data_IF_249098054704
#
_entry.id   IF_249098054704
#
_cell.length_a   1.000
_cell.length_b   1.000
_cell.length_c   1.000
_cell.angle_alpha   90.00
_cell.angle_beta   90.00
_cell.angle_gamma   90.00
#
_symmetry.space_group_name_H-M   'P 1'
#
loop_
_entity.id
_entity.type
_entity.pdbx_description
1 polymer ?
#
# COMPACT_ATOMS: atom_id res chain seq x y z
N UNK A 1 16.08 -25.05 -11.83
CA UNK A 1 14.99 -24.59 -11.89
C UNK A 1 14.85 -22.96 -12.21
N UNK A 2 14.35 -22.31 -13.15
CA UNK A 2 14.14 -20.99 -13.20
C UNK A 2 14.56 -20.48 -11.84
N UNK A 3 15.51 -19.32 -11.65
CA UNK A 3 15.47 -18.30 -10.18
C UNK A 3 14.33 -18.25 -10.02
N UNK A 4 13.42 -17.76 -10.58
CA UNK A 4 12.38 -16.78 -10.23
C UNK A 4 11.07 -17.50 -8.90
N UNK A 5 11.11 -19.19 -9.41
CA UNK A 5 10.20 -20.38 -8.64
C UNK A 5 10.92 -20.37 -7.35
N UNK A 6 12.64 -20.43 -7.29
CA UNK A 6 13.00 -20.37 -6.08
C UNK A 6 12.93 -18.87 -4.92
N UNK A 7 12.85 -18.03 -5.44
CA UNK A 7 12.52 -16.76 -5.28
C UNK A 7 11.44 -16.33 -4.29
N UNK A 8 10.05 -17.14 -5.27
CA UNK A 8 8.54 -17.14 -5.12
C UNK A 8 8.63 -18.24 -3.85
N UNK A 9 9.09 -18.97 -4.07
CA UNK A 9 8.76 -19.88 -2.61
C UNK A 9 9.28 -19.83 -1.60
N UNK A 10 10.78 -18.89 -1.35
CA UNK A 10 10.98 -18.35 -0.23
C UNK A 10 10.40 -16.74 0.42
N UNK A 11 9.48 -16.08 -0.80
CA UNK A 11 8.56 -15.14 -0.60
C UNK A 11 7.59 -15.70 0.19
N UNK A 12 6.86 -16.58 -0.16
CA UNK A 12 5.78 -17.21 0.15
C UNK A 12 6.03 -18.29 1.85
N UNK A 13 6.93 -18.60 1.89
CA UNK A 13 7.68 -19.49 2.79
C UNK A 13 7.93 -18.37 4.07
N UNK A 14 8.11 -16.99 3.91
CA UNK A 14 8.68 -15.45 4.53
C UNK A 14 7.13 -15.38 5.07
N UNK A 15 6.29 -15.45 4.32
CA UNK A 15 4.67 -14.09 4.21
C UNK A 15 3.85 -15.68 4.98
N UNK A 16 3.97 -16.20 4.90
CA UNK A 16 3.15 -17.96 5.71
C UNK A 16 3.13 -17.76 7.04
N UNK A 17 5.20 -17.85 7.62
CA UNK A 17 5.79 -17.84 8.81
C UNK A 17 5.29 -16.85 9.26
N UNK A 18 4.59 -15.58 9.10
CA UNK A 18 3.91 -14.55 9.66
C UNK A 18 5.47 -13.40 9.82
N UNK A 19 6.42 -13.98 9.51
CA UNK A 19 7.79 -13.25 9.09
C UNK A 19 7.63 -11.63 8.95
N UNK A 20 7.56 -12.14 8.04
CA UNK A 20 7.14 -10.28 7.01
C UNK A 20 5.62 -9.94 6.31
N UNK A 21 5.64 -9.42 5.38
CA UNK A 21 4.90 -8.98 4.48
C UNK A 21 5.63 -9.15 3.37
N UNK A 22 4.18 -9.11 2.06
CA UNK A 22 4.46 -9.77 0.83
C UNK A 22 5.19 -8.89 0.16
N UNK A 23 5.10 -7.49 0.00
CA UNK A 23 6.08 -6.33 -0.70
C UNK A 23 7.55 -6.67 -0.11
N UNK A 24 7.41 -6.99 1.36
CA UNK A 24 8.66 -6.44 2.06
C UNK A 24 9.43 -7.76 1.54
N UNK A 25 8.62 -9.11 1.83
CA UNK A 25 9.72 -10.34 1.12
C UNK A 25 10.12 -10.40 -0.33
N UNK A 26 9.34 -9.99 -1.10
CA UNK A 26 9.53 -9.67 -2.75
C UNK A 26 10.33 -8.54 -3.24
N UNK A 27 10.38 -7.47 -2.63
CA UNK A 27 11.56 -6.44 -2.49
C UNK A 27 12.83 -7.03 -2.30
N UNK A 28 12.93 -8.63 -1.96
CA UNK A 28 14.46 -9.33 -1.68
C UNK A 28 14.64 -9.94 -3.00
N UNK A 29 13.72 -10.07 -3.92
CA UNK A 29 13.84 -10.91 -5.37
C UNK A 29 14.28 -10.54 -6.54
N UNK A 30 14.71 -11.10 -7.24
CA UNK A 30 14.94 -10.51 -8.95
C UNK A 30 14.20 -9.65 -9.13
N UNK A 31 12.86 -10.40 -9.23
CA UNK A 31 11.90 -9.23 -10.08
C UNK A 31 10.47 -9.49 -8.56
N UNK A 32 10.60 -8.22 -7.78
CA UNK A 32 9.67 -7.64 -6.99
C UNK A 32 8.19 -7.74 -7.62
N UNK A 33 7.62 -7.37 -8.88
CA UNK A 33 6.62 -6.98 -9.21
C UNK A 33 6.44 -8.88 -10.01
N UNK A 34 6.95 -9.44 -10.38
CA UNK A 34 6.68 -10.61 -10.89
C UNK A 34 6.75 -11.58 -9.49
N UNK A 35 7.44 -11.80 -8.72
CA UNK A 35 7.04 -12.61 -7.51
C UNK A 35 5.43 -12.10 -6.60
N UNK A 36 5.63 -10.59 -6.34
CA UNK A 36 3.92 -10.04 -5.83
C UNK A 36 2.77 -10.61 -6.30
N UNK A 37 2.83 -10.46 -7.73
CA UNK A 37 1.86 -11.31 -8.78
C UNK A 37 1.64 -12.54 -8.68
N UNK A 38 2.84 -13.29 -8.92
CA UNK A 38 2.60 -14.89 -8.47
C UNK A 38 2.01 -15.56 -7.40
N UNK A 39 2.82 -14.98 -6.18
CA UNK A 39 2.58 -15.42 -4.76
C UNK A 39 1.72 -14.83 -4.22
N UNK A 40 0.79 -13.81 -4.81
CA UNK A 40 -0.84 -13.38 -4.70
C UNK A 40 -1.58 -14.43 -4.85
N UNK A 41 -1.14 -15.14 -6.51
CA UNK A 41 -2.68 -15.73 -7.06
C UNK A 41 -2.20 -17.30 -6.21
N UNK A 42 -0.96 -17.27 -6.14
CA UNK A 42 -0.99 -18.72 -5.36
C UNK A 42 -1.59 -18.79 -4.12
N UNK A 43 -1.45 -17.76 -2.82
CA UNK A 43 -2.55 -17.79 -1.83
C UNK A 43 -3.84 -17.29 -2.05
N UNK A 44 -4.15 -17.00 -2.92
CA UNK A 44 -5.78 -16.60 -3.06
C UNK A 44 -6.42 -17.62 -3.77
N UNK A 45 -5.31 -18.86 -4.32
CA UNK A 45 -5.82 -20.21 -4.53
C UNK A 45 -5.55 -21.34 -3.98
N UNK A 46 -5.15 -21.26 -2.91
CA UNK A 46 -4.07 -22.01 -2.18
C UNK A 46 -5.03 -23.62 -1.58
N UNK A 47 -5.99 -23.16 -1.00
CA UNK A 47 -7.04 -24.47 -1.01
C UNK A 47 -7.37 -25.45 -1.99
N UNK A 48 -7.46 -24.89 -3.15
CA UNK A 48 -7.50 -25.51 -4.82
C UNK A 48 -6.18 -25.99 -4.90
N UNK A 49 -5.13 -25.44 -5.06
CA UNK A 49 -4.15 -25.66 -5.35
C UNK A 49 -3.19 -27.15 -4.14
N UNK A 50 -3.68 -27.03 -3.30
CA UNK A 50 -3.27 -27.47 -1.70
C UNK A 50 -4.31 -29.06 -2.64
N UNK A 51 -5.84 -28.98 -2.62
CA UNK A 51 -6.53 -30.28 -3.25
C UNK A 51 -5.91 -31.20 -4.40
N UNK A 52 -5.37 -30.17 -5.31
CA UNK A 52 -5.20 -30.88 -6.64
C UNK A 52 -3.96 -31.56 -6.35
N UNK A 53 -2.50 -30.53 -5.65
CA UNK A 53 -1.57 -31.88 -5.20
C UNK A 53 -2.04 -32.71 -4.66
N UNK A 54 -2.63 -32.82 -3.48
CA UNK A 54 -2.93 -34.15 -2.83
C UNK A 54 -3.52 -35.00 -3.71
N UNK A 55 -4.37 -34.46 -4.29
CA UNK A 55 -5.18 -36.00 -5.38
C UNK A 55 -4.39 -36.60 -6.30
N UNK A 56 -3.42 -35.73 -6.27
CA UNK A 56 -2.66 -36.55 -7.91
C UNK A 56 -0.84 -37.13 -6.99
N UNK A 57 -0.65 -36.99 -6.26
CA UNK A 57 -0.15 -37.60 -5.20
C UNK A 57 1.31 -37.28 -5.74
N UNK A 58 1.21 -35.37 -5.90
CA UNK A 58 2.54 -35.11 -6.49
C UNK A 58 3.46 -35.08 -5.85
N UNK A 59 3.18 -34.92 -4.06
CA UNK A 59 4.22 -34.63 -3.05
C UNK A 59 5.00 -35.56 -2.52
N UNK A 60 4.73 -37.14 -3.38
CA UNK A 60 5.41 -37.81 -3.05
C UNK A 60 6.19 -38.53 -4.47
N UNK A 61 5.57 -37.95 -5.37
CA UNK A 61 6.14 -38.28 -6.45
C UNK A 61 7.31 -36.86 -6.68
N UNK A 62 7.30 -35.69 -6.91
CA UNK A 62 8.29 -34.77 -6.63
C UNK A 62 9.21 -35.26 -5.50
N UNK A 63 8.52 -35.15 -4.16
CA UNK A 63 9.67 -34.34 -3.59
C UNK A 63 9.79 -33.01 -2.93
N UNK A 64 10.36 -32.25 -2.27
CA UNK A 64 11.05 -30.69 -2.26
C UNK A 64 9.99 -29.89 -1.37
N UNK A 65 10.25 -28.74 -0.84
CA UNK A 65 9.68 -27.97 -0.44
C UNK A 65 8.28 -27.32 -0.47
N UNK A 66 7.04 -27.73 0.00
CA UNK A 66 6.28 -27.12 0.40
C UNK A 66 5.51 -26.02 -0.58
N UNK A 67 6.09 -24.98 -0.70
CA UNK A 67 5.83 -23.57 -1.21
C UNK A 67 6.58 -23.71 -2.75
N UNK A 68 7.52 -24.28 -2.56
CA UNK A 68 8.09 -24.12 -4.14
C UNK A 68 6.73 -25.17 -4.93
N UNK A 69 5.96 -26.18 -4.59
CA UNK A 69 5.17 -27.03 -5.23
C UNK A 69 4.29 -25.93 -5.57
N UNK A 70 3.56 -25.44 -4.25
CA UNK A 70 2.24 -24.61 -4.80
C UNK A 70 2.79 -24.01 -6.31
N UNK A 71 3.72 -22.97 -5.89
CA UNK A 71 4.10 -21.87 -7.24
C UNK A 71 4.37 -22.37 -8.36
N UNK A 72 5.27 -23.57 -8.69
CA UNK A 72 5.38 -24.29 -9.63
C UNK A 72 3.93 -24.96 -10.03
N UNK A 73 2.93 -25.26 -9.38
CA UNK A 73 1.87 -26.09 -9.95
C UNK A 73 0.74 -24.62 -10.37
N UNK A 74 0.96 -23.41 -9.53
CA UNK A 74 -0.33 -22.98 -9.81
C UNK A 74 0.10 -22.38 -11.15
N UNK A 75 1.75 -22.06 -11.40
CA UNK A 75 2.06 -21.42 -12.89
C UNK A 75 1.94 -22.69 -13.80
N UNK A 76 2.07 -23.77 -13.98
CA UNK A 76 1.40 -25.07 -15.05
C UNK A 76 -0.14 -24.86 -15.04
N UNK A 77 -0.82 -25.12 -13.79
CA UNK A 77 -2.10 -24.91 -14.17
C UNK A 77 -2.86 -23.86 -14.65
N UNK A 78 -2.62 -22.73 -14.41
CA UNK A 78 -3.15 -21.33 -14.51
C UNK A 78 -1.68 -20.31 -15.60
N UNK A 79 -1.11 -20.86 -15.79
CA UNK A 79 -0.12 -19.97 -16.89
C UNK A 79 -0.22 -20.89 -18.47
N UNK A 80 0.66 -20.72 -19.29
CA UNK A 80 0.75 -20.90 -20.09
C UNK A 80 1.04 -22.61 -20.72
N UNK A 81 1.18 -23.19 -19.50
CA UNK A 81 1.36 -24.80 -19.03
C UNK A 81 2.91 -24.89 -18.42
N UNK A 82 3.33 -26.03 -18.36
CA UNK A 82 4.28 -26.66 -17.39
C UNK A 82 5.65 -25.46 -18.40
N UNK A 83 6.52 -25.37 -17.71
CA UNK A 83 7.84 -24.54 -18.02
C UNK A 83 8.34 -25.67 -19.44
N UNK A 84 8.67 -25.29 -20.66
CA UNK A 84 9.13 -26.22 -22.11
C UNK A 84 10.96 -26.55 -21.74
N UNK A 85 11.59 -25.49 -20.71
CA UNK A 85 13.16 -25.98 -20.88
C UNK A 85 13.24 -25.98 -19.28
N UNK A 86 13.97 -27.01 -18.83
CA UNK A 86 14.88 -27.70 -17.90
C UNK A 86 14.02 -28.98 -17.63
N UNK A 87 15.00 -29.77 -16.88
CA UNK A 87 14.38 -31.46 -16.52
C UNK A 87 15.17 -31.48 -14.99
N UNK A 88 14.01 -31.11 -14.19
CA UNK A 88 14.17 -31.54 -12.78
C UNK A 88 13.30 -32.46 -12.39
N UNK A 89 13.27 -33.07 -11.33
CA UNK A 89 11.97 -34.59 -10.82
C UNK A 89 10.91 -33.84 -10.56
N UNK A 90 11.01 -32.75 -9.93
CA UNK A 90 9.54 -31.52 -9.67
C UNK A 90 8.98 -31.39 -11.29
N UNK A 91 9.88 -30.94 -12.42
CA UNK A 91 8.56 -30.28 -13.19
C UNK A 91 8.41 -31.69 -14.65
N UNK A 92 8.77 -32.67 -14.16
CA UNK A 92 8.72 -34.10 -14.82
C UNK A 92 7.45 -34.63 -14.04
N UNK A 93 7.24 -34.63 -12.95
CA UNK A 93 6.16 -34.86 -12.27
C UNK A 93 4.94 -34.16 -12.53
N UNK A 94 4.97 -32.92 -12.31
CA UNK A 94 4.11 -31.72 -12.89
C UNK A 94 3.58 -31.95 -13.94
N UNK A 95 4.99 -32.35 -14.98
CA UNK A 95 3.90 -32.12 -16.28
C UNK A 95 3.30 -33.84 -16.50
N UNK A 96 3.68 -34.75 -15.98
CA UNK A 96 2.62 -36.30 -16.08
C UNK A 96 1.55 -36.19 -15.54
N UNK A 97 1.70 -35.14 -14.10
CA UNK A 97 0.23 -35.01 -13.48
C UNK A 97 -0.61 -33.75 -13.81
N UNK A 98 -0.05 -32.95 -14.95
CA UNK A 98 -0.54 -31.78 -15.75
C UNK A 98 -2.17 -31.42 -15.55
N UNK A 99 -3.02 -32.92 -16.88
CA UNK A 99 -4.13 -32.84 -16.96
C UNK A 99 -5.53 -33.42 -15.81
N UNK A 100 -4.49 -33.91 -14.77
CA UNK A 100 -5.46 -33.97 -13.26
C UNK A 100 -5.08 -33.30 -12.31
N UNK A 101 -4.23 -32.19 -12.24
CA UNK A 101 -3.57 -31.33 -11.80
C UNK A 101 -4.80 -29.87 -11.84
N UNK A 102 -4.81 -29.83 -13.76
CA UNK A 102 -6.03 -28.72 -13.86
C UNK A 102 -7.48 -29.04 -13.67
N UNK A 103 -8.04 -30.48 -14.21
CA UNK A 103 -8.91 -30.67 -13.54
C UNK A 103 -9.63 -30.70 -12.26
N UNK A 104 -8.81 -31.04 -11.19
CA UNK A 104 -8.76 -30.85 -10.15
C UNK A 104 -9.16 -29.59 -9.33
N UNK A 105 -7.85 -28.27 -9.84
CA UNK A 105 -7.75 -27.24 -9.87
C UNK A 105 -8.89 -26.34 -10.16
N UNK A 106 -9.46 -26.70 -11.07
CA UNK A 106 -10.86 -26.17 -11.48
C UNK A 106 -12.30 -26.35 -10.90
N UNK A 107 -12.21 -27.87 -10.72
CA UNK A 107 -13.12 -28.21 -9.65
C UNK A 107 -13.45 -27.54 -8.27
N UNK A 108 -12.51 -27.48 -7.93
CA UNK A 108 -11.58 -27.23 -6.23
C UNK A 108 -11.68 -25.65 -6.25
N UNK A 109 -11.77 -24.79 -7.12
CA UNK A 109 -11.58 -23.94 -6.98
C UNK A 109 -12.97 -23.05 -7.51
N UNK A 110 -13.43 -22.47 -6.07
CA UNK A 110 -14.45 -21.76 -5.80
C UNK A 110 -13.83 -20.53 -6.70
N UNK A 111 -15.33 -19.76 -7.70
CA UNK A 111 -15.44 -18.82 -8.74
C UNK A 111 -15.13 -17.78 -7.83
N UNK A 112 -13.79 -17.38 -7.53
CA UNK A 112 -13.57 -15.91 -7.23
C UNK A 112 -13.37 -15.23 -8.60
N UNK A 113 -14.16 -13.95 -8.70
CA UNK A 113 -14.03 -13.31 -9.94
C UNK A 113 -12.96 -12.91 -10.48
N UNK A 114 -12.16 -13.31 -11.65
CA UNK A 114 -11.47 -13.67 -12.20
C UNK A 114 -11.03 -11.50 -12.52
N UNK A 115 -9.52 -11.33 -12.57
CA UNK A 115 -9.05 -9.85 -12.70
C UNK A 115 -9.13 -9.50 -13.52
N UNK A 116 -9.87 -10.04 -14.74
CA UNK A 116 -10.34 -9.52 -15.90
C UNK A 116 -11.79 -9.91 -16.08
N UNK A 117 -12.57 -8.77 -16.42
CA UNK A 117 -12.36 -7.14 -17.30
C UNK A 117 -13.00 -6.09 -17.27
N UNK A 118 -13.13 -5.35 -15.78
CA UNK A 118 -14.14 -3.55 -15.68
C UNK A 118 -13.61 -3.68 -14.41
N UNK A 119 -12.71 -3.69 -13.79
CA UNK A 119 -11.86 -3.32 -12.32
C UNK A 119 -11.21 -1.84 -13.39
N UNK A 120 -11.72 -1.00 -12.38
CA UNK A 120 -10.87 0.38 -12.41
C UNK A 120 -9.48 1.06 -12.15
N UNK A 121 -9.03 1.32 -13.42
CA UNK A 121 -7.34 1.00 -13.27
C UNK A 121 -7.20 2.96 -12.96
N UNK A 122 -6.63 3.15 -12.48
CA UNK A 122 -6.15 4.48 -11.34
C UNK A 122 -4.93 5.25 -11.91
N UNK A 123 -4.70 6.18 -12.27
CA UNK A 123 -3.83 6.91 -12.45
C UNK A 123 -3.58 8.36 -11.95
N UNK A 124 -2.37 8.24 -11.30
CA UNK A 124 -2.06 9.47 -10.54
C UNK A 124 -1.26 10.62 -11.26
N UNK A 125 -1.55 11.08 -11.65
CA UNK A 125 -0.92 12.54 -12.64
C UNK A 125 0.33 13.15 -12.07
N UNK A 126 1.40 13.37 -12.42
CA UNK A 126 2.53 13.55 -11.60
C UNK A 126 2.68 15.26 -12.03
N UNK A 127 1.95 15.85 -10.89
CA UNK A 127 1.74 17.16 -11.20
C UNK A 127 2.88 17.92 -10.90
N UNK A 128 4.27 16.96 -10.42
CA UNK A 128 5.84 17.91 -10.79
C UNK A 128 6.34 18.06 -12.23
N UNK A 129 5.84 17.17 -13.02
CA UNK A 129 5.76 17.42 -14.48
C UNK A 129 4.72 17.26 -15.51
N UNK A 130 4.02 17.29 -15.16
CA UNK A 130 2.32 17.48 -15.90
C UNK A 130 1.74 17.80 -15.90
N UNK A 131 0.49 17.89 -16.43
CA UNK A 131 -1.12 18.14 -15.63
C UNK A 131 -2.13 17.36 -16.01
N UNK A 132 -3.01 17.16 -15.18
CA UNK A 132 -4.01 15.97 -15.74
C UNK A 132 -4.71 16.71 -17.09
N UNK A 133 -4.96 17.57 -17.71
CA UNK A 133 -5.53 17.78 -18.74
C UNK A 133 -4.35 17.07 -19.76
N UNK A 134 -3.72 17.69 -19.68
CA UNK A 134 -2.56 16.73 -20.71
C UNK A 134 -1.99 15.74 -20.52
N UNK A 135 -2.27 14.63 -19.37
CA UNK A 135 -1.85 13.39 -19.60
C UNK A 135 -3.27 12.63 -20.04
N UNK A 136 -4.48 13.36 -19.91
CA UNK A 136 -5.88 13.06 -20.50
C UNK A 136 -5.94 12.86 -22.36
N UNK A 137 -5.52 13.97 -22.51
CA UNK A 137 -5.22 15.12 -23.87
C UNK A 137 -3.94 13.60 -24.84
N UNK A 138 -3.38 13.12 -23.84
CA UNK A 138 -2.39 11.75 -24.55
C UNK A 138 -3.34 11.03 -24.70
N UNK A 139 -4.04 10.21 -23.43
CA UNK A 139 -4.69 9.36 -23.11
C UNK A 139 -5.64 9.24 -24.77
N UNK A 140 -5.82 10.00 -24.91
CA UNK A 140 -7.50 10.63 -25.57
C UNK A 140 -6.60 10.41 -27.28
N UNK A 141 -5.37 10.85 -27.70
CA UNK A 141 -4.73 10.42 -28.93
C UNK A 141 -4.42 8.98 -29.10
N UNK A 142 -4.55 8.23 -28.03
CA UNK A 142 -4.30 7.05 -28.45
C UNK A 142 -5.15 5.54 -28.28
N UNK A 143 -6.71 6.60 -27.82
CA UNK A 143 -8.11 6.51 -27.76
C UNK A 143 -8.20 5.61 -26.53
N UNK A 144 -7.37 5.95 -25.56
CA UNK A 144 -8.02 5.43 -24.21
C UNK A 144 -8.78 6.65 -23.44
N UNK A 145 -9.80 6.19 -23.11
CA UNK A 145 -10.42 6.80 -22.33
C UNK A 145 -10.50 6.75 -21.06
N UNK A 146 -10.45 7.99 -20.36
CA UNK A 146 -10.01 8.28 -18.95
C UNK A 146 -10.54 9.61 -18.46
N UNK A 147 -11.26 9.67 -17.40
CA UNK A 147 -11.99 10.40 -16.27
C UNK A 147 -11.64 10.86 -15.30
N UNK A 148 -11.93 12.05 -14.68
CA UNK A 148 -11.54 12.52 -13.89
C UNK A 148 -12.29 11.95 -12.12
N UNK A 149 -11.16 11.80 -11.08
CA UNK A 149 -11.75 11.04 -10.24
C UNK A 149 -12.24 12.30 -9.19
N UNK A 150 -13.56 11.83 -8.72
CA UNK A 150 -14.71 12.96 -8.01
C UNK A 150 -14.04 13.04 -6.56
N UNK A 151 -12.89 12.29 -6.05
CA UNK A 151 -12.61 12.90 -4.64
C UNK A 151 -11.42 12.67 -4.47
N UNK A 152 -10.07 13.00 -5.91
CA UNK A 152 -9.34 13.07 -5.47
C UNK A 152 -8.45 13.87 -7.00
N UNK A 153 -7.88 15.40 -7.07
CA UNK A 153 -7.64 15.86 -8.06
C UNK A 153 -6.86 15.49 -8.61
N UNK A 154 -5.83 14.77 -8.63
CA UNK A 154 -4.64 14.37 -9.32
C UNK A 154 -4.78 13.16 -9.88
N UNK A 155 -6.28 12.36 -9.78
CA UNK A 155 -6.27 10.99 -10.13
C UNK A 155 -7.08 11.11 -11.42
N UNK A 156 -7.19 10.04 -12.45
CA UNK A 156 -7.34 9.45 -14.05
C UNK A 156 -8.12 7.98 -13.48
N UNK A 157 -9.24 7.77 -14.39
CA UNK A 157 -10.07 6.84 -13.76
C UNK A 157 -9.84 6.48 -15.57
N UNK A 158 -9.92 4.65 -15.75
CA UNK A 158 -10.04 4.06 -16.96
C UNK A 158 -10.13 3.03 -16.97
N UNK A 159 -11.20 2.62 -17.35
CA UNK A 159 -11.11 0.86 -17.43
C UNK A 159 -9.76 0.00 -18.68
N UNK A 160 -9.42 0.81 -19.51
CA UNK A 160 -8.20 0.73 -20.29
C UNK A 160 -7.53 -0.18 -19.71
N UNK A 161 -6.43 -0.74 -19.93
CA UNK A 161 -5.21 -1.59 -19.86
C UNK A 161 -3.77 -1.02 -20.12
N UNK A 162 -3.66 0.31 -19.58
CA UNK A 162 -2.84 1.31 -18.97
C UNK A 162 -1.84 0.03 -17.98
N UNK A 163 -0.77 -0.42 -18.54
CA UNK A 163 0.23 -0.93 -17.79
C UNK A 163 1.90 -0.55 -17.59
N UNK A 164 2.41 -0.82 -16.62
CA UNK A 164 3.62 -0.01 -16.06
C UNK A 164 4.96 -0.41 -17.16
N UNK A 165 4.93 -0.29 -18.35
CA UNK A 165 5.47 -0.37 -19.57
C UNK A 165 4.86 0.50 -20.03
N UNK A 166 3.67 1.34 -20.60
CA UNK A 166 2.89 2.82 -21.03
C UNK A 166 4.70 3.75 -21.12
N UNK A 167 4.29 4.79 -21.76
CA UNK A 167 5.35 5.92 -21.91
C UNK A 167 5.17 6.62 -21.18
N UNK A 168 3.88 7.05 -20.85
CA UNK A 168 3.10 7.91 -19.56
C UNK A 168 3.53 7.57 -18.21
N UNK A 169 3.57 6.39 -18.28
CA UNK A 169 4.37 5.56 -17.32
C UNK A 169 5.82 5.63 -16.76
N UNK A 170 6.91 5.27 -18.11
CA UNK A 170 7.85 5.55 -18.25
C UNK A 170 8.53 7.00 -17.67
N UNK A 171 7.73 7.61 -18.61
CA UNK A 171 8.14 8.90 -18.59
C UNK A 171 8.19 9.83 -16.70
N UNK A 172 7.30 8.98 -15.91
CA UNK A 172 7.05 9.52 -14.39
C UNK A 172 6.03 10.64 -15.15
N UNK A 173 5.50 10.59 -15.99
CA UNK A 173 4.07 11.53 -15.85
C UNK A 173 2.81 11.06 -15.15
N UNK A 174 2.55 9.75 -15.11
CA UNK A 174 1.89 8.94 -14.45
C UNK A 174 2.32 7.84 -13.52
N UNK A 175 1.76 7.63 -12.87
CA UNK A 175 2.19 7.06 -11.75
C UNK A 175 0.67 5.82 -11.10
N UNK A 176 0.79 4.47 -11.46
CA UNK A 176 -0.18 3.70 -11.45
C UNK A 176 -0.28 3.21 -9.72
N UNK A 177 -0.86 4.21 -8.95
CA UNK A 177 -1.71 3.61 -7.67
C UNK A 177 -3.10 3.62 -7.53
N UNK A 178 -3.40 2.92 -6.79
CA UNK A 178 -5.24 2.93 -6.39
C UNK A 178 -5.26 4.04 -5.36
N UNK A 179 -6.55 4.63 -5.77
CA UNK A 179 -7.41 5.86 -5.42
C UNK A 179 -7.33 5.55 -4.03
N UNK A 180 -7.73 4.60 -3.07
CA UNK A 180 -7.07 4.57 -1.84
C UNK A 180 -5.85 5.26 -1.08
N UNK A 181 -4.72 4.55 -1.62
CA UNK A 181 -3.64 4.84 -1.26
C UNK A 181 -2.86 6.23 -1.43
N UNK A 182 -3.78 6.90 -2.74
CA UNK A 182 -3.76 8.76 -2.71
C UNK A 182 -4.55 9.11 -1.82
N UNK A 183 -5.42 8.93 -0.59
CA UNK A 183 -6.24 9.48 0.29
C UNK A 183 -5.50 9.94 1.52
N UNK A 184 -3.92 9.44 2.16
CA UNK A 184 -3.06 10.03 2.79
C UNK A 184 -2.58 11.21 2.61
N UNK A 185 -2.08 11.41 1.73
CA UNK A 185 -1.33 12.47 0.96
C UNK A 185 -2.33 13.24 0.67
N UNK A 186 -3.34 13.21 0.00
CA UNK A 186 -4.46 13.68 -0.53
C UNK A 186 -5.25 15.11 1.11
N UNK A 187 -5.54 13.68 2.04
CA UNK A 187 -6.35 14.63 3.14
C UNK A 187 -4.96 15.29 3.93
N UNK A 188 -4.30 14.98 3.81
CA UNK A 188 -3.28 16.02 4.59
C UNK A 188 -2.96 16.89 4.26
N UNK A 189 -2.62 17.48 2.83
CA UNK A 189 -2.19 18.87 2.18
C UNK A 189 -3.13 19.28 1.17
N UNK A 190 -4.38 18.49 1.12
CA UNK A 190 -5.39 19.45 -0.02
C UNK A 190 -5.94 20.56 1.49
N UNK A 191 -6.56 21.83 0.86
CA UNK A 191 -7.48 22.60 0.99
C UNK A 191 -5.96 23.43 2.00
N UNK A 192 -5.16 23.10 2.16
CA UNK A 192 -4.21 24.05 3.41
C UNK A 192 -3.85 25.03 2.15
N UNK A 193 -3.67 26.85 2.73
CA UNK A 193 -3.72 28.00 2.89
C UNK A 193 -2.44 28.25 1.72
N UNK A 194 -3.12 29.18 0.60
CA UNK A 194 -1.99 29.56 -0.89
C UNK A 194 -0.35 29.57 -0.02
N UNK A 195 -0.28 30.16 0.80
CA UNK A 195 0.80 30.84 1.93
C UNK A 195 1.50 29.87 2.37
N UNK A 196 0.67 28.69 2.88
CA UNK A 196 1.27 27.54 3.88
C UNK A 196 2.67 27.16 3.23
N UNK A 197 3.68 27.10 4.04
CA UNK A 197 4.44 26.49 3.93
C UNK A 197 5.62 25.53 4.70
N UNK A 198 6.27 24.45 4.64
CA UNK A 198 6.94 23.59 5.38
C UNK A 198 6.76 22.38 4.94
N UNK A 199 7.89 21.90 5.93
CA UNK A 199 8.36 20.22 5.22
C UNK A 199 7.06 19.12 5.97
N UNK A 200 7.17 18.14 4.68
CA UNK A 200 6.25 16.93 4.65
C UNK A 200 7.66 15.92 5.55
N UNK A 201 7.09 15.35 6.89
CA UNK A 201 7.50 13.91 7.04
C UNK A 201 7.12 12.68 6.73
N UNK A 202 7.43 11.53 5.66
CA UNK A 202 6.53 10.27 5.96
C UNK A 202 7.18 9.44 6.52
N UNK A 203 6.96 8.69 7.73
CA UNK A 203 7.12 8.35 8.59
C UNK A 203 7.85 6.53 8.33
N UNK A 204 6.84 5.96 7.65
CA UNK A 204 7.14 4.90 7.07
C UNK A 204 6.85 4.64 5.55
N UNK A 205 8.07 5.30 4.80
CA UNK A 205 7.58 6.57 3.51
C UNK A 205 7.71 4.96 2.13
N UNK A 206 8.46 3.97 2.56
CA UNK A 206 9.10 2.88 1.42
C UNK A 206 7.70 2.43 1.14
N UNK A 207 7.49 2.28 -0.38
CA UNK A 207 8.29 1.47 -1.19
C UNK A 207 8.41 3.36 -1.77
N UNK A 208 7.21 4.43 -1.10
CA UNK A 208 7.61 5.97 -1.69
C UNK A 208 6.18 6.02 -2.91
N UNK A 209 5.18 5.79 -3.01
CA UNK A 209 4.21 6.15 -3.46
C UNK A 209 3.82 7.61 -3.27
N UNK A 210 3.45 7.54 -1.04
CA UNK A 210 2.59 8.37 -0.24
C UNK A 210 3.54 9.67 -0.32
N UNK A 211 4.74 9.23 -0.25
CA UNK A 211 5.92 10.42 -0.20
C UNK A 211 6.00 11.21 -1.43
N UNK A 212 6.09 10.32 -2.98
CA UNK A 212 5.66 11.19 -4.40
C UNK A 212 4.58 12.06 -4.31
N UNK A 213 3.55 11.48 -3.71
CA UNK A 213 2.55 11.89 -4.39
C UNK A 213 2.41 13.23 -3.17
N UNK A 214 3.24 13.46 -2.06
CA UNK A 214 3.22 14.63 -0.82
C UNK A 214 3.85 15.37 -1.55
N UNK A 215 5.07 15.17 -2.49
CA UNK A 215 5.85 15.90 -3.25
C UNK A 215 5.29 16.95 -4.35
N UNK A 216 4.71 15.90 -5.23
CA UNK A 216 3.62 16.68 -5.94
C UNK A 216 2.45 17.63 -5.38
N UNK A 217 1.63 17.58 -4.51
CA UNK A 217 0.49 17.83 -3.65
C UNK A 217 1.26 19.52 -3.16
N UNK A 218 2.78 19.08 -2.68
CA UNK A 218 3.03 20.93 -2.03
C UNK A 218 3.44 21.43 -2.92
N UNK A 219 3.52 21.16 -4.80
CA UNK A 219 4.05 22.39 -5.43
C UNK A 219 4.74 23.60 -5.16
N UNK A 220 5.94 22.93 -4.69
CA UNK A 220 7.08 23.81 -4.27
C UNK A 220 6.93 24.47 -2.83
N UNK A 221 6.23 24.62 -1.67
CA UNK A 221 5.95 24.44 -0.61
C UNK A 221 6.75 24.33 0.71
N UNK A 222 7.74 23.09 0.26
CA UNK A 222 8.34 22.43 0.86
C UNK A 222 9.30 21.05 0.59
N UNK A 223 9.70 20.30 1.30
CA UNK A 223 10.29 19.16 1.18
C UNK A 223 9.85 18.55 1.88
N UNK A 224 9.74 16.95 1.15
CA UNK A 224 9.59 15.82 1.55
C UNK A 224 10.11 14.98 2.34
N UNK A 225 10.31 15.02 3.77
CA UNK A 225 11.67 13.52 4.48
C UNK A 225 10.85 12.53 4.53
N UNK A 226 11.22 11.46 3.55
CA UNK A 226 10.92 10.06 3.47
C UNK A 226 11.74 8.82 4.19
N UNK A 227 11.04 8.95 5.73
CA UNK A 227 11.83 7.61 6.48
C UNK A 227 11.39 6.52 6.31
N UNK A 228 12.31 5.46 6.64
CA UNK A 228 12.44 4.04 6.65
C UNK A 228 13.07 3.84 6.80
N UNK A 229 12.72 1.89 7.70
CA UNK A 229 14.21 1.51 8.35
C UNK A 229 15.06 0.83 7.70
N UNK A 230 14.20 -0.15 7.11
CA UNK A 230 14.48 -1.34 5.99
C UNK A 230 15.42 -0.32 4.75
N UNK A 231 16.50 -1.02 4.61
CA UNK A 231 17.54 -0.90 3.70
C UNK A 231 17.51 -0.92 2.26
N UNK A 232 16.61 -2.35 2.41
CA UNK A 232 16.33 -2.79 0.82
C UNK A 232 14.89 -1.77 0.16
N UNK A 233 13.97 -1.44 1.21
CA UNK A 233 12.82 -1.01 0.62
C UNK A 233 13.35 0.40 0.50
N UNK A 234 14.09 0.66 1.04
CA UNK A 234 15.05 2.61 1.53
C UNK A 234 15.34 2.66 -0.36
N UNK A 235 16.26 1.59 -0.95
CA UNK A 235 16.52 1.57 -2.27
C UNK A 235 15.44 1.64 -3.17
N UNK A 236 14.24 1.17 -3.26
CA UNK A 236 13.28 0.99 -4.00
C UNK A 236 12.65 2.75 -3.71
N UNK A 237 12.70 2.98 -2.37
CA UNK A 237 12.13 4.39 -2.53
C UNK A 237 12.93 5.49 -2.98
N UNK A 238 14.36 5.03 -3.11
CA UNK A 238 15.08 6.21 -4.06
C UNK A 238 14.53 6.01 -5.58
N UNK A 239 14.65 4.96 -5.63
CA UNK A 239 14.05 4.13 -7.58
C UNK A 239 13.03 5.22 -7.61
N UNK A 240 11.89 5.23 -7.31
CA UNK A 240 10.68 5.54 -7.00
C UNK A 240 10.12 7.45 -7.34
N UNK A 241 11.41 7.18 -6.13
CA UNK A 241 11.41 8.97 -5.75
C UNK A 241 11.78 9.61 -7.86
N UNK A 242 13.09 8.86 -8.11
CA UNK A 242 13.39 9.36 -9.36
C UNK A 242 12.97 9.29 -10.78
N UNK A 243 11.88 7.87 -11.10
CA UNK A 243 11.38 7.62 -11.47
C UNK A 243 10.00 8.58 -11.84
N UNK A 244 9.78 9.17 -10.43
CA UNK A 244 8.44 10.16 -10.17
C UNK A 244 9.17 11.92 -10.39
N UNK A 245 10.36 11.83 -10.64
CA UNK A 245 11.26 12.99 -10.96
C UNK A 245 10.98 14.02 -9.50
N UNK A 246 10.87 13.16 -8.42
CA UNK A 246 10.51 13.95 -7.09
C UNK A 246 12.21 14.23 -6.44
N UNK A 247 13.52 14.11 -6.83
CA UNK A 247 14.33 13.98 -6.25
C UNK A 247 14.98 15.27 -5.66
N UNK A 248 14.64 15.88 -6.02
CA UNK A 248 14.47 17.87 -6.02
C UNK A 248 13.84 17.94 -4.72
N UNK A 249 12.91 17.33 -4.17
CA UNK A 249 11.79 17.57 -3.31
C UNK A 249 11.21 16.22 -2.32
N UNK A 250 12.18 15.07 -2.24
CA UNK A 250 11.98 14.17 -2.14
C UNK A 250 13.48 13.69 -1.22
N UNK A 251 13.44 13.37 0.06
CA UNK A 251 14.91 13.15 0.67
C UNK A 251 14.83 11.89 1.51
N UNK A 252 14.79 10.69 0.82
CA UNK A 252 15.15 9.70 1.38
C UNK A 252 15.97 8.93 2.73
N UNK A 253 15.08 9.20 3.52
CA UNK A 253 16.49 8.48 4.93
C UNK A 253 16.30 7.61 5.13
N UNK A 254 16.90 6.55 5.69
CA UNK A 254 17.42 5.35 6.22
C UNK A 254 17.72 5.62 7.96
N UNK A 255 16.66 5.72 8.80
CA UNK A 255 16.12 5.56 10.05
C UNK A 255 15.14 5.35 11.14
N UNK A 256 15.03 5.30 12.09
CA UNK A 256 13.88 5.14 12.91
C UNK A 256 13.15 6.13 13.02
N UNK A 257 11.84 6.57 12.82
CA UNK A 257 10.93 7.57 12.71
C UNK A 257 11.02 7.93 13.91
N UNK A 258 10.70 6.38 15.56
CA UNK A 258 10.16 6.91 16.18
C UNK A 258 11.07 7.41 17.39
N UNK A 259 12.53 7.65 16.58
CA UNK A 259 13.78 8.68 17.30
C UNK A 259 14.12 9.63 16.38
N UNK A 260 13.37 10.06 15.18
CA UNK A 260 13.25 11.08 14.57
C UNK A 260 12.98 12.20 15.08
N UNK A 261 14.30 13.71 14.51
CA UNK A 261 13.92 15.08 15.29
C UNK A 261 13.57 15.88 13.95
N UNK A 262 12.92 16.61 13.16
CA UNK A 262 12.63 17.04 12.17
C UNK A 262 12.44 18.89 12.70
N UNK A 263 12.80 19.68 12.51
CA UNK A 263 12.45 21.07 12.99
C UNK A 263 11.70 21.20 11.88
N UNK A 264 12.25 21.24 10.48
CA UNK A 264 11.16 21.97 9.68
C UNK A 264 9.58 21.27 9.28
N UNK A 265 9.23 20.61 10.15
CA UNK A 265 8.07 19.29 9.67
C UNK A 265 7.02 20.22 10.10
N UNK A 266 6.06 20.74 9.40
CA UNK A 266 4.75 21.10 9.69
C UNK A 266 3.12 20.00 9.51
N UNK A 267 3.98 19.23 8.24
CA UNK A 267 2.64 17.69 8.08
C UNK A 267 3.39 16.43 8.17
N UNK A 268 2.81 15.52 8.56
CA UNK A 268 3.57 13.97 9.18
C UNK A 268 2.22 13.01 8.04
N UNK A 269 3.03 12.39 7.18
CA UNK A 269 2.22 10.78 6.96
C UNK A 269 3.00 9.99 7.97
N UNK A 270 1.79 9.19 8.74
CA UNK A 270 2.10 8.19 9.35
C UNK A 270 1.16 6.58 8.51
N UNK A 271 1.73 6.03 7.83
CA UNK A 271 1.43 4.65 6.55
C UNK A 271 2.09 3.43 7.48
N UNK A 272 1.69 3.07 8.49
CA UNK A 272 2.96 1.84 8.92
C UNK A 272 2.61 0.95 8.38
N UNK A 273 3.37 -0.17 8.54
CA UNK A 273 2.80 -1.76 7.92
C UNK A 273 1.76 -1.99 8.54
N UNK A 274 0.99 -2.94 7.84
CA UNK A 274 -0.33 -3.30 8.27
C UNK A 274 -0.79 -4.64 8.48
N UNK A 275 -1.90 -5.53 8.72
CA UNK A 275 -2.56 -6.41 8.02
C UNK A 275 -2.78 -6.77 6.50
N UNK A 276 -3.85 -5.57 6.28
CA UNK A 276 -4.54 -5.80 4.98
C UNK A 276 -3.52 -5.40 3.74
N UNK A 277 -2.10 -5.49 3.77
CA UNK A 277 -1.33 -6.19 2.48
C UNK A 277 -1.53 -7.34 1.71
N UNK A 278 -2.57 -8.23 2.24
CA UNK A 278 -3.12 -9.25 1.36
C UNK A 278 -4.55 -9.74 0.97
N UNK A 279 -4.63 -9.54 0.14
CA UNK A 279 -5.97 -10.65 -0.42
C UNK A 279 -5.44 -12.33 -0.05
N UNK A 280 -5.66 -12.63 0.47
CA UNK A 280 -5.87 -14.51 0.77
C UNK A 280 -5.69 -15.38 2.08
N UNK A 281 -5.17 -14.48 3.00
CA UNK A 281 -4.93 -15.26 4.19
C UNK A 281 -5.10 -14.08 5.32
N UNK A 282 -6.09 -14.01 6.40
CA UNK A 282 -6.21 -13.57 7.44
C UNK A 282 -4.97 -13.66 8.53
N UNK A 283 -4.64 -12.57 8.24
CA UNK A 283 -3.51 -12.04 9.95
C UNK A 283 -4.02 -12.95 11.32
N UNK A 284 -3.10 -13.59 11.86
CA UNK A 284 -3.68 -14.38 13.75
C UNK A 284 -3.81 -12.84 14.24
N UNK A 285 -4.60 -13.14 15.19
CA UNK A 285 -4.60 -11.71 16.14
C UNK A 285 -3.83 -11.17 16.67
N UNK A 286 -2.47 -12.08 17.17
CA UNK A 286 -1.39 -11.82 17.60
C UNK A 286 -0.87 -10.87 17.02
N UNK A 287 -0.69 -11.21 15.44
CA UNK A 287 -0.14 -10.20 14.57
C UNK A 287 -0.57 -9.02 14.69
N UNK A 288 -1.81 -9.35 14.49
CA UNK A 288 -2.97 -7.63 14.50
C UNK A 288 -2.52 -7.24 15.60
N UNK A 289 -2.70 -7.55 16.88
CA UNK A 289 -2.42 -6.73 18.19
C UNK A 289 -0.77 -5.86 17.93
N UNK A 290 0.17 -6.92 17.50
CA UNK A 290 1.51 -6.38 17.37
C UNK A 290 1.92 -5.24 16.32
N UNK A 291 0.98 -4.97 15.63
CA UNK A 291 0.81 -4.40 14.47
C UNK A 291 0.32 -3.13 15.05
N UNK A 292 -1.04 -3.29 15.38
CA UNK A 292 -1.53 -2.05 16.10
C UNK A 292 -0.65 -1.37 17.19
N UNK A 293 0.16 -1.76 18.51
CA UNK A 293 1.15 -1.55 19.01
C UNK A 293 1.90 -0.64 18.88
N UNK A 294 2.73 -0.78 17.41
CA UNK A 294 3.15 -0.35 16.43
C UNK A 294 3.07 0.80 15.80
N UNK A 295 1.79 0.74 15.33
CA UNK A 295 1.13 2.19 15.38
C UNK A 295 0.55 3.10 16.23
N UNK A 296 0.04 2.55 17.22
CA UNK A 296 -0.08 3.42 18.08
C UNK A 296 1.14 3.83 18.48
N UNK A 297 2.62 3.44 18.66
CA UNK A 297 3.46 4.01 19.13
C UNK A 297 3.98 5.16 18.13
N UNK A 298 3.81 5.07 16.82
CA UNK A 298 4.19 5.64 15.82
C UNK A 298 3.74 6.76 15.63
N UNK A 299 1.70 7.01 15.36
CA UNK A 299 0.98 7.84 15.80
C UNK A 299 1.34 8.51 16.72
N UNK A 300 1.54 8.37 18.06
CA UNK A 300 1.65 9.23 19.17
C UNK A 300 3.55 9.69 18.67
N UNK A 301 3.89 9.25 18.27
CA UNK A 301 5.39 10.10 17.93
C UNK A 301 5.46 11.16 17.06
N UNK A 302 4.35 11.35 16.06
CA UNK A 302 4.10 12.16 15.16
C UNK A 302 3.41 13.22 16.06
N UNK A 303 2.43 12.93 16.43
CA UNK A 303 1.79 13.73 17.53
C UNK A 303 2.16 14.70 18.65
N UNK A 304 3.60 14.02 19.35
CA UNK A 304 3.95 14.94 20.45
C UNK A 304 5.42 14.98 20.17
N UNK A 305 6.08 14.67 19.15
CA UNK A 305 7.81 14.79 18.81
C UNK A 305 7.65 16.37 18.18
N UNK A 306 6.78 16.82 17.17
CA UNK A 306 7.16 17.20 16.31
C UNK A 306 6.52 18.92 16.95
N UNK A 307 7.28 19.54 17.37
CA UNK A 307 6.80 21.08 17.88
C UNK A 307 5.64 21.64 16.67
N UNK A 308 5.86 21.91 15.39
CA UNK A 308 5.79 22.73 14.37
C UNK A 308 4.78 21.68 13.63
N UNK A 309 4.51 20.87 14.22
CA UNK A 309 3.35 19.56 13.14
C UNK A 309 2.04 20.57 13.37
N UNK A 310 1.43 20.49 12.34
CA UNK A 310 0.22 21.60 12.19
C UNK A 310 -1.29 20.32 11.83
N UNK A 311 -0.75 19.11 10.89
CA UNK A 311 -1.09 18.20 10.38
C UNK A 311 -0.81 17.01 10.46
N UNK A 312 -1.43 15.77 10.76
CA UNK A 312 -1.12 14.55 10.80
C UNK A 312 -1.68 14.14 9.99
N UNK A 313 -1.63 12.81 9.30
CA UNK A 313 -2.35 11.90 8.70
C UNK A 313 -1.87 10.30 9.08
N UNK A 314 -2.97 9.98 9.89
CA UNK A 314 -2.68 8.43 10.13
C UNK A 314 -3.66 7.49 8.74
N UNK A 315 -2.92 6.36 8.52
CA UNK A 315 -3.79 5.55 7.38
C UNK A 315 -2.90 3.73 7.23
N UNK A 316 -3.91 2.81 7.55
CA UNK A 316 -3.96 1.89 7.03
C UNK A 316 -4.53 1.32 5.79
N UNK A 317 -4.33 0.40 5.59
CA UNK A 317 -4.34 -0.37 4.02
C UNK A 317 -4.96 -1.63 4.71
N UNK A 318 -5.91 -1.79 5.91
CA UNK A 318 -6.44 -2.30 6.81
C UNK A 318 -8.36 -2.48 6.96
N UNK A 319 -8.82 -3.81 7.09
CA UNK A 319 -10.28 -3.67 7.70
C UNK A 319 -10.51 -3.84 9.31
N UNK A 320 -9.52 -3.70 9.63
CA UNK A 320 -9.47 -4.50 11.08
C UNK A 320 -9.72 -3.13 11.71
N UNK A 321 -10.01 -2.81 13.08
CA UNK A 321 -10.92 -1.97 13.68
C UNK A 321 -9.86 -1.49 14.76
N UNK A 322 -9.30 -3.01 15.23
CA UNK A 322 -8.18 -2.60 15.95
C UNK A 322 -6.70 -2.03 15.17
N UNK A 323 -6.51 -1.91 14.21
CA UNK A 323 -5.36 -1.12 13.63
C UNK A 323 -6.16 0.21 13.33
N UNK A 324 -7.27 0.96 13.46
CA UNK A 324 -7.69 1.56 12.54
C UNK A 324 -8.75 2.74 13.75
N UNK A 325 -9.86 2.68 14.03
CA UNK A 325 -10.42 3.12 15.37
C UNK A 325 -10.12 3.28 16.23
N UNK A 326 -8.98 1.86 16.92
CA UNK A 326 -8.73 1.36 17.88
C UNK A 326 -7.38 2.42 18.07
N UNK A 327 -6.73 2.55 17.33
CA UNK A 327 -5.82 3.23 17.27
C UNK A 327 -6.06 4.90 17.16
N UNK A 328 -6.69 5.37 17.07
CA UNK A 328 -6.78 6.65 16.95
C UNK A 328 -7.59 7.10 18.49
N UNK A 329 -8.54 5.99 18.41
CA UNK A 329 -9.27 6.26 19.90
C UNK A 329 -7.82 6.48 21.26
N UNK A 330 -6.96 5.21 21.00
CA UNK A 330 -5.52 5.24 22.17
C UNK A 330 -5.06 6.85 21.90
N UNK A 331 -4.50 7.26 20.80
CA UNK A 331 -4.58 8.90 20.37
C UNK A 331 -5.10 9.79 21.40
N UNK A 332 -6.34 10.08 20.92
CA UNK A 332 -7.35 10.55 21.55
C UNK A 332 -7.41 10.53 23.20
N UNK A 333 -7.58 9.23 23.56
CA UNK A 333 -7.62 9.46 24.89
C UNK A 333 -6.65 10.17 26.14
N UNK A 334 -5.13 10.33 25.18
CA UNK A 334 -3.81 11.07 26.07
C UNK A 334 -3.64 12.16 26.07
N UNK A 335 -3.55 12.21 27.27
CA UNK A 335 -3.70 13.43 27.78
C UNK A 335 -3.28 14.89 27.67
N UNK A 336 -1.84 14.09 26.91
CA UNK A 336 -0.70 15.21 26.56
C UNK A 336 -0.77 15.64 25.49
N UNK A 337 -1.52 14.57 24.27
CA UNK A 337 -2.32 14.88 22.94
C UNK A 337 -3.09 15.80 23.14
N UNK A 338 -4.22 15.90 23.98
CA UNK A 338 -5.22 16.68 23.96
C UNK A 338 -4.32 17.76 24.47
N UNK A 339 -3.76 17.72 25.45
CA UNK A 339 -3.17 19.29 26.01
C UNK A 339 -2.37 19.88 24.60
N UNK A 340 -1.90 18.75 23.94
CA UNK A 340 -1.26 19.44 22.47
C UNK A 340 -2.28 20.56 21.66
N UNK A 341 -3.64 20.08 21.94
CA UNK A 341 -4.38 20.67 20.75
C UNK A 341 -4.52 20.06 19.59
N UNK A 342 -4.55 18.83 19.32
CA UNK A 342 -4.82 18.14 18.85
C UNK A 342 -6.24 17.14 18.75
N UNK A 343 -7.32 17.51 17.14
CA UNK A 343 -8.31 17.07 17.37
C UNK A 343 -8.36 16.36 15.75
N UNK A 344 -9.59 15.50 15.81
CA UNK A 344 -9.88 14.96 14.48
C UNK A 344 -10.18 16.28 13.52
N UNK A 345 -10.16 15.85 11.93
CA UNK A 345 -10.49 16.69 11.17
C UNK A 345 -11.14 15.93 10.02
N UNK A 346 -11.95 16.49 9.27
CA UNK A 346 -12.98 15.56 8.38
C UNK A 346 -11.79 15.02 7.62
N UNK A 347 -11.11 13.75 7.10
CA UNK A 347 -10.46 13.38 6.64
C UNK A 347 -11.22 13.26 5.12
N UNK A 348 -10.70 13.43 3.99
CA UNK A 348 -11.84 13.24 2.86
C UNK A 348 -13.11 13.41 2.98
N UNK A 349 -13.56 14.82 3.22
CA UNK A 349 -15.22 15.16 3.18
C UNK A 349 -16.04 14.81 2.14
N UNK A 350 -15.51 14.61 0.52
CA UNK A 350 -16.02 14.04 0.01
C UNK A 350 -16.59 12.13 -0.78
N UNK A 351 -15.53 11.71 0.18
CA UNK A 351 -15.78 10.59 0.09
C UNK A 351 -16.93 10.41 1.11
N UNK A 352 -17.79 8.91 0.75
CA UNK A 352 -19.11 8.42 1.56
C UNK A 352 -18.70 7.57 2.81
N UNK A 353 -17.43 7.30 2.62
CA UNK A 353 -17.31 5.71 3.51
C UNK A 353 -16.58 6.35 5.22
N UNK A 354 -17.55 6.36 6.06
CA UNK A 354 -16.85 6.46 7.51
C UNK A 354 -16.10 5.99 8.15
N UNK A 355 -15.41 6.30 9.53
CA UNK A 355 -15.44 5.34 10.28
C UNK A 355 -16.60 4.03 10.85
N UNK A 356 -16.43 3.31 11.47
CA UNK A 356 -17.11 2.17 12.43
C UNK A 356 -17.38 2.91 13.70
N UNK A 357 -18.22 2.60 14.14
CA UNK A 357 -18.35 3.20 15.64
C UNK A 357 -17.92 2.77 16.42
N UNK A 358 -16.67 2.95 17.70
CA UNK A 358 -15.34 1.88 18.47
C UNK A 358 -16.50 2.58 20.23
N UNK A 359 -15.95 2.01 21.03
CA UNK A 359 -16.53 2.99 22.14
C UNK A 359 -15.66 3.89 22.66
N UNK A 360 -14.08 3.79 22.12
CA UNK A 360 -13.50 5.55 22.49
C UNK A 360 -13.54 6.85 21.70
N UNK A 361 -14.74 6.50 20.73
CA UNK A 361 -14.74 7.64 19.65
C UNK A 361 -16.30 7.54 19.75
N UNK A 362 -16.65 9.11 19.89
CA UNK A 362 -17.98 9.65 19.85
C UNK A 362 -18.02 9.65 17.76
N UNK A 363 -19.73 9.92 18.09
CA UNK A 363 -20.17 9.70 16.42
C UNK A 363 -19.66 11.05 15.44
N UNK A 364 -19.00 12.14 15.85
CA UNK A 364 -18.56 13.02 15.13
C UNK A 364 -17.48 12.81 14.78
N UNK A 365 -16.79 12.12 15.74
CA UNK A 365 -15.03 11.86 16.01
C UNK A 365 -15.27 10.45 14.48
N UNK A 366 -16.09 9.62 14.94
CA UNK A 366 -16.42 8.19 14.17
C UNK A 366 -16.74 9.42 12.52
N UNK A 367 -17.24 9.88 12.42
CA UNK A 367 -17.43 11.02 11.22
C UNK A 367 -16.72 11.34 10.41
N UNK A 368 -15.52 11.70 10.95
CA UNK A 368 -14.24 12.62 10.81
C UNK A 368 -13.31 11.40 10.31
N UNK A 369 -13.57 10.03 10.63
CA UNK A 369 -12.28 9.16 9.73
C UNK A 369 -12.94 9.05 7.91
N UNK A 370 -12.13 8.10 7.00
CA UNK A 370 -12.41 7.64 6.46
C UNK A 370 -12.34 6.26 6.12
N UNK A 371 -12.82 5.40 5.41
CA UNK A 371 -12.35 4.00 5.03
C UNK A 371 -13.13 3.52 4.03
N UNK A 372 -12.38 2.78 3.12
CA UNK A 372 -12.54 1.55 1.67
C UNK A 372 -12.36 0.50 1.87
N UNK A 373 -13.72 0.11 1.29
CA UNK A 373 -13.92 -1.18 1.66
C UNK A 373 -13.76 -1.66 -0.31
N UNK A 374 -12.86 -2.72 -0.78
CA UNK A 374 -12.91 -3.25 -1.79
C UNK A 374 -14.45 -3.72 -2.46
N UNK A 375 -15.20 -4.33 -1.39
CA UNK A 375 -16.28 -4.52 -1.77
C UNK A 375 -17.87 -4.20 -2.50
N UNK A 376 -17.44 -2.83 -1.90
CA UNK A 376 -18.13 -1.59 -2.46
C UNK A 376 -17.30 -0.32 -3.08
N UNK A 377 -16.54 0.32 -2.95
CA UNK A 377 -15.89 1.23 -3.43
C UNK A 377 -14.91 1.22 -4.71
N UNK A 378 -14.52 0.04 -5.73
CA UNK A 378 -14.02 -0.29 -6.46
C UNK A 378 -12.08 0.62 -6.43
N UNK A 379 -12.11 0.17 -4.93
CA UNK A 379 -10.35 0.36 -4.37
C UNK A 379 -10.00 -0.56 -3.64
N UNK A 380 -8.90 -0.35 -3.21
CA UNK A 380 -8.05 -1.35 -1.99
C UNK A 380 -8.77 -0.93 -0.63
N UNK A 381 -8.59 -1.95 0.48
CA UNK A 381 -9.21 -1.74 1.59
C UNK A 381 -8.31 -0.77 2.00
N UNK A 382 -9.04 0.37 3.06
CA UNK A 382 -7.84 1.59 3.18
C UNK A 382 -8.56 2.16 4.52
N UNK A 383 -8.25 2.65 5.15
CA UNK A 383 -8.36 3.46 6.30
C UNK A 383 -7.46 5.17 6.47
N UNK A 384 -8.21 6.19 6.95
CA UNK A 384 -7.34 7.64 6.92
C UNK A 384 -8.48 8.26 7.77
N UNK A 385 -7.35 8.77 8.96
CA UNK A 385 -8.01 9.88 9.77
C UNK A 385 -6.78 10.81 9.95
N UNK A 386 -7.70 12.22 9.38
CA UNK A 386 -7.08 13.08 9.97
C UNK A 386 -6.50 14.15 11.18
N UNK A 387 -5.63 14.40 11.48
CA UNK A 387 -5.10 15.03 12.83
C UNK A 387 -4.77 16.26 12.63
N UNK A 388 -5.48 17.46 13.09
CA UNK A 388 -4.81 18.90 13.08
C UNK A 388 -4.71 19.65 14.50
N UNK A 389 -3.59 20.24 14.62
CA UNK A 389 -3.45 21.33 15.54
C UNK A 389 -4.13 22.24 15.96
N UNK A 390 -4.88 22.95 16.74
CA UNK A 390 -5.40 24.09 16.93
C UNK A 390 -4.59 25.42 17.22
N UNK A 391 -5.01 26.45 16.21
CA UNK A 391 -4.04 27.20 15.76
C UNK A 391 -3.39 28.37 17.44
N UNK A 392 -4.16 28.17 18.31
CA UNK A 392 -3.76 28.62 19.55
C UNK A 392 -2.94 27.97 20.07
N UNK A 393 -2.83 26.39 20.05
CA UNK A 393 -1.81 25.60 20.91
C UNK A 393 -0.60 25.57 19.60
N UNK A 394 -0.48 25.77 18.25
CA UNK A 394 0.54 25.59 17.81
C UNK A 394 1.81 27.28 17.74
N UNK A 395 0.84 27.55 18.29
CA UNK A 395 1.77 29.76 18.48
C UNK A 395 2.26 29.28 19.81
N UNK A 396 1.56 28.70 21.16
CA UNK A 396 2.36 28.67 22.37
C UNK A 396 3.69 27.69 22.23
N UNK A 397 3.70 26.72 21.66
CA UNK A 397 4.87 25.88 20.97
C UNK A 397 5.42 26.04 20.56
N UNK A 398 5.73 26.54 19.58
CA UNK A 398 6.73 27.56 18.37
C UNK A 398 7.46 28.58 19.22
N UNK A 399 7.18 29.01 19.94
CA UNK A 399 7.39 30.26 20.85
C UNK A 399 8.40 29.40 21.93
N UNK A 400 8.18 28.14 22.47
CA UNK A 400 9.24 27.41 23.20
C UNK A 400 10.04 26.52 22.73
N UNK A 401 10.51 26.51 21.74
CA UNK A 401 11.50 25.69 20.91
C UNK A 401 11.76 25.85 19.52
#
# INVERSE_FOLDING_TARGET
MASHYRDAAKCLKAVDGGRTTLKTAAYKTQNPPRTVALVSEVRRHRKALETAIAATGLREKAGGDAQLLLVAVYDAVAGRGAPKRCGGKLLRAIREALPALKSTFEAARTESPSRTENKPRYLRCNLLTTTRKEVREKLAAEGVAAEDDVHVDDLLVTTAKVHGGHALVKAGEVILQDKSSCFPAHALLDGLPPDWRGDVVDACAAPGNKSTHAAALLRGRGKVLAVDRDAARLKILEERVREAKADNVVQAVRGDFLKLRHGGARAILVDPSCSGGFEGEAASDERVARLAEFQSKALRAALMRFPRAERVSYSTCSLRAEEDEAVVAGALADADIRKGGWRLAPALPAWPRRGRPHAGLDRAQSDCLARADPSKDATGAFFVALFERSAGAARKRRRRG
#
